data_IF_915443260294
#
_entry.id   IF_915443260294
#
_cell.length_a   1.000
_cell.length_b   1.000
_cell.length_c   1.000
_cell.angle_alpha   90.00
_cell.angle_beta   90.00
_cell.angle_gamma   90.00
#
_symmetry.space_group_name_H-M   'P 1'
#
loop_
_entity.id
_entity.type
_entity.pdbx_description
1 polymer ?
#
# COMPACT_ATOMS: atom_id res chain seq x y z
N UNK A 1 -111.48 -99.80 -39.41
CA UNK A 1 -112.81 -99.94 -39.75
C UNK A 1 -114.19 -98.67 -39.48
N UNK A 2 -114.66 -98.28 -40.84
CA UNK A 2 -115.41 -96.68 -40.45
C UNK A 2 -116.77 -97.46 -39.82
N UNK A 3 -116.93 -96.47 -38.55
CA UNK A 3 -117.82 -96.76 -38.13
C UNK A 3 -119.14 -95.61 -39.19
N UNK A 4 -119.98 -96.03 -39.47
CA UNK A 4 -121.21 -95.79 -40.29
C UNK A 4 -122.52 -95.36 -38.94
N UNK A 5 -122.40 -94.06 -39.19
CA UNK A 5 -123.66 -93.46 -37.98
C UNK A 5 -124.88 -93.64 -38.65
N UNK A 6 -125.81 -94.38 -37.65
CA UNK A 6 -127.55 -94.60 -38.55
C UNK A 6 -128.09 -93.36 -38.22
N UNK A 7 -129.07 -93.36 -38.37
CA UNK A 7 -130.36 -92.51 -38.07
C UNK A 7 -130.98 -92.60 -36.30
N UNK A 8 -130.59 -93.72 -36.01
CA UNK A 8 -130.58 -93.68 -34.66
C UNK A 8 -130.33 -93.24 -33.53
N UNK A 9 -128.96 -92.53 -33.78
CA UNK A 9 -127.79 -91.49 -33.20
C UNK A 9 -128.11 -90.22 -33.14
N UNK A 10 -129.35 -89.89 -33.42
CA UNK A 10 -130.05 -88.40 -33.11
C UNK A 10 -131.00 -88.96 -32.12
N UNK A 11 -130.58 -88.53 -31.11
CA UNK A 11 -131.81 -87.70 -30.27
C UNK A 11 -132.26 -87.24 -30.54
N UNK A 12 -133.71 -86.84 -30.06
CA UNK A 12 -134.78 -86.34 -30.56
C UNK A 12 -134.35 -84.96 -29.36
N UNK A 13 -134.10 -83.81 -29.90
CA UNK A 13 -134.05 -82.37 -29.22
C UNK A 13 -132.50 -81.65 -29.37
N UNK A 14 -132.95 -80.75 -29.64
CA UNK A 14 -132.02 -79.74 -30.22
C UNK A 14 -130.83 -79.57 -31.47
N UNK A 15 -131.31 -80.11 -32.43
CA UNK A 15 -130.77 -79.56 -33.78
C UNK A 15 -130.62 -78.55 -33.69
N UNK A 16 -129.70 -77.19 -33.81
CA UNK A 16 -129.65 -75.85 -33.81
C UNK A 16 -128.51 -75.42 -32.92
N UNK A 17 -127.33 -75.25 -33.23
CA UNK A 17 -126.71 -74.79 -31.93
C UNK A 17 -126.97 -73.05 -31.93
N UNK A 18 -126.62 -72.63 -30.51
CA UNK A 18 -126.97 -71.09 -30.43
C UNK A 18 -126.86 -70.26 -31.57
N UNK A 19 -127.54 -69.70 -31.68
CA UNK A 19 -127.80 -68.07 -32.58
C UNK A 19 -126.49 -67.68 -32.60
N UNK A 20 -125.59 -67.14 -33.17
CA UNK A 20 -124.39 -66.42 -32.70
C UNK A 20 -125.60 -64.91 -32.18
N UNK A 21 -124.92 -64.38 -31.52
CA UNK A 21 -125.58 -63.25 -30.39
C UNK A 21 -125.11 -61.98 -31.53
N UNK A 22 -124.73 -62.15 -32.63
CA UNK A 22 -124.50 -61.10 -33.76
C UNK A 22 -124.62 -61.16 -34.96
N UNK A 23 -126.61 -60.84 -34.56
CA UNK A 23 -127.66 -60.84 -36.28
C UNK A 23 -128.66 -59.87 -35.55
N UNK A 24 -128.55 -59.09 -34.82
CA UNK A 24 -129.49 -57.97 -34.50
C UNK A 24 -128.74 -56.55 -34.83
N UNK A 25 -129.21 -55.74 -35.74
CA UNK A 25 -128.30 -54.32 -35.12
C UNK A 25 -128.18 -53.72 -34.24
N UNK A 26 -127.10 -52.85 -33.84
CA UNK A 26 -127.56 -52.55 -31.74
C UNK A 26 -128.56 -51.90 -31.77
N UNK A 27 -128.95 -51.89 -30.94
CA UNK A 27 -130.69 -50.95 -30.32
C UNK A 27 -130.47 -49.69 -30.39
N UNK A 28 -131.39 -48.66 -30.42
CA UNK A 28 -131.02 -47.37 -30.61
C UNK A 28 -130.56 -46.98 -29.53
N UNK A 29 -130.61 -47.31 -28.43
CA UNK A 29 -130.52 -47.16 -27.05
C UNK A 29 -128.69 -47.53 -26.63
N UNK A 30 -128.17 -48.39 -27.54
CA UNK A 30 -126.94 -49.40 -27.42
C UNK A 30 -125.88 -48.43 -28.27
N UNK A 31 -126.68 -47.92 -30.02
CA UNK A 31 -125.69 -47.15 -30.55
C UNK A 31 -126.15 -45.81 -29.54
N UNK A 32 -126.82 -45.01 -29.20
CA UNK A 32 -126.88 -43.57 -28.43
C UNK A 32 -125.37 -43.92 -27.50
N UNK A 33 -125.54 -45.28 -26.43
CA UNK A 33 -124.54 -44.80 -25.45
C UNK A 33 -122.98 -45.36 -26.27
N UNK A 34 -122.95 -45.98 -27.17
CA UNK A 34 -121.41 -45.80 -28.08
C UNK A 34 -121.23 -44.67 -28.42
N UNK A 35 -122.25 -44.05 -28.98
CA UNK A 35 -122.43 -42.93 -29.29
C UNK A 35 -121.43 -41.66 -28.20
N UNK A 36 -122.06 -41.60 -26.98
CA UNK A 36 -121.90 -40.90 -25.99
C UNK A 36 -120.46 -41.48 -25.51
N UNK A 37 -120.26 -42.77 -25.60
CA UNK A 37 -118.59 -43.16 -25.19
C UNK A 37 -118.02 -42.87 -25.86
N UNK A 38 -117.85 -42.86 -27.73
CA UNK A 38 -116.94 -42.42 -28.35
C UNK A 38 -116.74 -40.87 -28.14
N UNK A 39 -118.13 -40.44 -28.20
CA UNK A 39 -117.73 -38.39 -28.17
C UNK A 39 -116.82 -38.27 -26.69
N UNK A 40 -116.80 -39.02 -25.57
CA UNK A 40 -116.39 -38.72 -24.61
C UNK A 40 -114.76 -39.09 -24.30
N UNK A 41 -114.62 -40.33 -24.95
CA UNK A 41 -113.35 -40.52 -25.63
C UNK A 41 -112.20 -39.87 -26.74
N UNK A 42 -113.39 -39.20 -27.82
CA UNK A 42 -112.89 -38.03 -28.30
C UNK A 42 -112.11 -36.65 -27.89
N UNK A 43 -113.30 -36.16 -26.83
CA UNK A 43 -113.24 -35.30 -25.99
C UNK A 43 -112.14 -35.70 -24.81
N UNK A 44 -111.47 -36.50 -24.77
CA UNK A 44 -109.95 -37.09 -23.89
C UNK A 44 -109.05 -36.94 -25.00
N UNK A 45 -109.04 -37.30 -25.93
CA UNK A 45 -108.33 -37.59 -26.72
C UNK A 45 -107.59 -35.99 -27.31
N UNK A 46 -108.48 -35.14 -27.38
CA UNK A 46 -108.22 -33.59 -27.60
C UNK A 46 -107.73 -33.06 -26.69
N UNK A 47 -108.02 -33.11 -25.11
CA UNK A 47 -107.66 -32.77 -24.02
C UNK A 47 -106.47 -32.97 -24.01
N UNK A 48 -106.00 -34.36 -24.44
CA UNK A 48 -104.76 -34.84 -24.12
C UNK A 48 -103.54 -34.48 -25.46
N UNK A 49 -103.85 -34.27 -26.95
CA UNK A 49 -103.84 -33.61 -27.78
C UNK A 49 -103.00 -32.10 -27.61
N UNK A 50 -104.62 -31.45 -27.04
CA UNK A 50 -104.00 -30.17 -26.66
C UNK A 50 -102.74 -29.66 -25.57
N UNK A 51 -103.20 -30.56 -24.81
CA UNK A 51 -101.94 -30.95 -23.44
C UNK A 51 -100.33 -31.15 -24.27
N UNK A 52 -100.34 -32.24 -25.14
CA UNK A 52 -99.24 -32.52 -25.51
C UNK A 52 -98.61 -31.32 -26.61
N UNK A 53 -99.67 -30.88 -27.34
CA UNK A 53 -98.98 -29.87 -27.99
C UNK A 53 -98.51 -28.46 -27.32
N UNK A 54 -99.46 -28.21 -26.08
CA UNK A 54 -98.64 -26.96 -25.06
C UNK A 54 -97.31 -27.52 -24.34
N UNK A 55 -96.89 -28.75 -24.50
CA UNK A 55 -95.46 -29.03 -23.77
C UNK A 55 -94.70 -29.18 -25.02
N UNK A 56 -94.90 -29.71 -26.29
CA UNK A 56 -94.24 -29.80 -27.51
C UNK A 56 -93.79 -28.11 -27.22
N UNK A 57 -94.37 -27.48 -27.07
CA UNK A 57 -94.59 -25.67 -27.52
C UNK A 57 -93.50 -25.06 -26.40
N UNK A 58 -93.57 -25.60 -25.37
CA UNK A 58 -92.31 -24.79 -24.44
C UNK A 58 -90.98 -25.67 -24.37
N UNK A 59 -91.18 -27.07 -24.95
CA UNK A 59 -89.91 -28.02 -24.90
C UNK A 59 -88.99 -26.95 -25.85
N UNK A 60 -89.97 -26.43 -26.89
CA UNK A 60 -89.16 -26.02 -28.70
C UNK A 60 -88.62 -24.63 -27.91
N UNK A 61 -89.50 -23.98 -27.15
CA UNK A 61 -89.07 -22.43 -26.27
C UNK A 61 -87.71 -22.87 -25.55
N UNK A 62 -87.71 -24.06 -24.42
CA UNK A 62 -86.53 -23.74 -23.89
C UNK A 62 -85.34 -24.58 -24.58
N UNK A 63 -85.85 -25.52 -25.86
CA UNK A 63 -84.19 -25.85 -26.52
C UNK A 63 -84.20 -24.56 -27.15
N UNK A 64 -84.30 -23.72 -27.44
CA UNK A 64 -84.04 -22.41 -27.96
C UNK A 64 -82.82 -21.80 -27.00
N UNK A 65 -83.72 -21.57 -25.97
CA UNK A 65 -83.02 -20.88 -24.67
C UNK A 65 -81.68 -21.34 -24.38
N UNK A 66 -81.82 -22.67 -24.04
CA UNK A 66 -80.41 -23.49 -23.91
C UNK A 66 -79.12 -23.24 -25.25
N UNK A 67 -79.95 -23.78 -26.21
CA UNK A 67 -79.08 -23.31 -27.30
C UNK A 67 -78.46 -21.80 -27.55
N UNK A 68 -79.13 -21.21 -27.10
CA UNK A 68 -78.53 -19.34 -27.10
C UNK A 68 -77.40 -19.56 -25.83
N UNK A 69 -77.80 -19.94 -24.47
CA UNK A 69 -76.64 -19.99 -23.33
C UNK A 69 -75.47 -21.11 -24.15
N UNK A 70 -75.92 -22.27 -24.70
CA UNK A 70 -74.94 -23.11 -24.98
C UNK A 70 -73.58 -21.83 -26.11
N UNK A 71 -74.39 -21.42 -26.98
CA UNK A 71 -73.40 -20.44 -28.09
C UNK A 71 -72.51 -19.18 -27.22
N UNK A 72 -73.36 -19.06 -25.92
CA UNK A 72 -72.97 -17.83 -25.52
C UNK A 72 -71.58 -17.92 -24.57
N UNK A 73 -71.94 -19.24 -23.84
CA UNK A 73 -71.14 -20.13 -22.51
C UNK A 73 -69.84 -20.46 -23.75
N UNK A 74 -69.94 -21.17 -25.02
CA UNK A 74 -68.90 -21.04 -26.04
C UNK A 74 -67.68 -19.54 -26.39
N UNK A 75 -69.00 -19.20 -26.36
CA UNK A 75 -67.68 -17.55 -26.65
C UNK A 75 -66.83 -17.36 -25.54
N UNK A 76 -67.61 -17.13 -24.53
CA UNK A 76 -67.09 -17.03 -23.11
C UNK A 76 -66.16 -17.51 -22.63
N UNK A 77 -65.78 -19.36 -23.11
CA UNK A 77 -64.66 -19.66 -23.07
C UNK A 77 -63.62 -19.78 -23.89
N UNK A 78 -63.84 -19.59 -25.30
CA UNK A 78 -63.11 -19.01 -26.31
C UNK A 78 -62.34 -17.57 -25.62
N UNK A 79 -62.88 -16.32 -25.34
CA UNK A 79 -62.14 -15.41 -24.45
C UNK A 79 -61.14 -16.15 -23.03
N UNK A 80 -61.88 -16.81 -22.14
CA UNK A 80 -60.65 -17.44 -21.67
C UNK A 80 -59.67 -18.35 -21.81
N UNK A 81 -60.01 -18.87 -23.09
CA UNK A 81 -58.80 -19.48 -23.67
C UNK A 81 -57.76 -18.54 -24.14
N UNK A 82 -57.95 -17.71 -24.89
CA UNK A 82 -57.12 -16.44 -25.54
C UNK A 82 -56.48 -15.62 -24.45
N UNK A 83 -56.86 -15.14 -23.33
CA UNK A 83 -56.49 -14.72 -22.45
C UNK A 83 -55.77 -15.91 -21.19
N UNK A 84 -55.51 -17.04 -21.19
CA UNK A 84 -54.77 -18.28 -20.54
C UNK A 84 -53.80 -18.24 -20.98
N UNK A 85 -53.65 -18.13 -22.54
CA UNK A 85 -52.53 -18.13 -23.25
C UNK A 85 -51.81 -16.44 -23.65
N UNK A 86 -52.43 -15.59 -23.34
CA UNK A 86 -51.90 -14.15 -22.88
C UNK A 86 -50.87 -14.16 -21.85
N UNK A 87 -51.46 -14.50 -20.81
CA UNK A 87 -51.22 -15.29 -19.17
C UNK A 87 -49.77 -16.10 -19.46
N UNK A 88 -49.86 -17.12 -20.20
CA UNK A 88 -48.63 -17.97 -20.18
C UNK A 88 -47.28 -17.41 -21.19
N UNK A 89 -47.71 -16.61 -21.62
CA UNK A 89 -46.71 -15.24 -22.70
C UNK A 89 -46.25 -14.52 -21.69
N UNK A 90 -46.83 -14.46 -20.74
CA UNK A 90 -46.22 -13.34 -19.97
C UNK A 90 -45.52 -13.93 -18.58
N UNK A 91 -46.02 -14.74 -18.56
CA UNK A 91 -44.75 -15.47 -17.28
C UNK A 91 -43.95 -16.25 -18.03
N UNK A 92 -43.88 -16.33 -19.09
CA UNK A 92 -42.75 -16.87 -19.64
C UNK A 92 -41.63 -15.84 -19.68
N UNK A 93 -42.18 -14.45 -20.18
CA UNK A 93 -41.41 -13.73 -19.88
C UNK A 93 -40.81 -13.19 -18.99
N UNK A 94 -41.55 -12.94 -18.29
CA UNK A 94 -41.11 -13.04 -16.77
C UNK A 94 -39.89 -13.54 -16.23
N UNK A 95 -40.52 -15.21 -16.22
CA UNK A 95 -39.08 -16.11 -16.11
C UNK A 95 -37.38 -15.58 -16.99
N UNK A 96 -37.72 -15.30 -18.11
CA UNK A 96 -36.63 -14.92 -19.01
C UNK A 96 -35.91 -13.73 -18.22
N UNK A 97 -36.70 -12.72 -17.93
CA UNK A 97 -36.61 -11.22 -17.10
C UNK A 97 -35.98 -11.60 -15.83
N UNK A 98 -36.29 -12.76 -14.98
CA UNK A 98 -35.34 -12.88 -13.63
C UNK A 98 -34.35 -13.58 -14.06
N UNK A 99 -34.07 -14.72 -15.13
CA UNK A 99 -32.70 -15.45 -15.14
C UNK A 99 -31.75 -13.91 -15.66
N UNK A 100 -32.19 -12.97 -16.61
CA UNK A 100 -31.43 -12.27 -17.02
C UNK A 100 -30.73 -11.49 -15.65
N UNK A 101 -31.43 -10.67 -14.90
CA UNK A 101 -31.59 -9.85 -13.82
C UNK A 101 -30.62 -10.80 -12.62
N UNK A 102 -30.97 -11.98 -12.46
CA UNK A 102 -29.81 -12.91 -11.52
C UNK A 102 -28.73 -13.00 -12.11
N UNK A 103 -28.36 -13.48 -13.42
CA UNK A 103 -27.43 -12.92 -14.08
C UNK A 103 -26.35 -11.96 -13.70
N UNK A 104 -26.92 -10.88 -13.78
CA UNK A 104 -26.52 -9.72 -13.89
C UNK A 104 -26.16 -9.50 -12.00
N UNK A 105 -26.87 -9.87 -11.11
CA UNK A 105 -26.71 -9.80 -10.33
C UNK A 105 -25.19 -10.42 -9.43
N UNK A 106 -25.46 -12.04 -10.39
CA UNK A 106 -23.92 -12.89 -10.22
C UNK A 106 -22.63 -11.78 -10.82
N UNK A 107 -22.81 -11.41 -11.65
CA UNK A 107 -21.67 -10.41 -12.58
C UNK A 107 -21.46 -9.36 -11.59
N UNK A 108 -22.10 -8.38 -11.19
CA UNK A 108 -21.74 -7.60 -10.04
C UNK A 108 -21.26 -8.22 -8.88
N UNK A 109 -21.77 -9.13 -8.05
CA UNK A 109 -21.06 -9.59 -7.35
C UNK A 109 -19.53 -10.34 -7.43
N UNK A 110 -19.01 -11.02 -8.62
CA UNK A 110 -17.68 -11.44 -8.65
C UNK A 110 -17.23 -10.05 -8.76
N UNK A 111 -17.26 -8.78 -9.53
CA UNK A 111 -16.92 -7.58 -9.98
C UNK A 111 -16.35 -7.07 -8.81
N UNK A 112 -17.45 -6.90 -8.08
CA UNK A 112 -17.38 -6.53 -6.40
C UNK A 112 -16.52 -7.18 -5.35
N UNK A 113 -16.18 -8.28 -5.43
CA UNK A 113 -14.77 -9.22 -4.59
C UNK A 113 -13.83 -8.87 -5.41
N UNK A 114 -13.70 -8.70 -6.57
CA UNK A 114 -12.37 -8.32 -7.13
C UNK A 114 -12.05 -6.99 -6.65
N UNK A 115 -12.85 -6.21 -6.45
CA UNK A 115 -12.39 -4.68 -6.04
C UNK A 115 -12.28 -4.67 -4.36
N UNK A 116 -12.82 -5.24 -3.97
CA UNK A 116 -12.60 -5.45 -2.24
C UNK A 116 -10.80 -6.19 -2.09
N UNK A 117 -10.99 -7.29 -3.20
CA UNK A 117 -9.00 -7.83 -2.97
C UNK A 117 -8.24 -6.78 -3.42
N UNK A 118 -8.45 -6.07 -4.57
CA UNK A 118 -7.59 -5.20 -4.87
C UNK A 118 -7.45 -4.15 -3.31
N UNK A 119 -8.68 -3.24 -3.19
CA UNK A 119 -8.22 -3.02 -1.93
C UNK A 119 -7.47 -3.45 -0.64
N UNK A 120 -7.53 -4.65 -0.28
CA UNK A 120 -7.15 -5.85 0.56
C UNK A 120 -5.42 -4.89 -0.16
N UNK A 121 -5.28 -5.16 -0.99
CA UNK A 121 -3.72 -5.36 -1.69
C UNK A 121 -3.85 -4.28 -1.41
N UNK A 122 -3.91 -2.94 -1.82
CA UNK A 122 -3.50 -1.44 -1.73
C UNK A 122 -3.17 -1.32 -0.32
N UNK A 123 -3.96 -1.51 0.65
CA UNK A 123 -3.84 -1.31 2.00
C UNK A 123 -2.83 -1.94 2.54
N UNK A 124 -2.23 -2.93 2.52
CA UNK A 124 -0.93 -4.27 2.54
C UNK A 124 -0.09 -3.02 2.13
N UNK A 125 0.03 -2.56 1.01
CA UNK A 125 0.87 -2.17 0.17
C UNK A 125 1.16 -0.43 1.12
N UNK A 126 0.41 0.02 1.24
CA UNK A 126 0.53 1.57 2.03
C UNK A 126 1.11 1.26 3.20
N UNK A 127 0.83 0.30 3.94
CA UNK A 127 0.91 0.10 5.24
C UNK A 127 2.74 0.26 5.28
N UNK A 128 2.88 -1.21 4.30
CA UNK A 128 4.25 -1.51 3.86
C UNK A 128 5.43 0.19 3.58
N UNK A 129 4.93 0.62 2.97
CA UNK A 129 5.14 2.39 2.78
C UNK A 129 5.22 3.15 3.77
N UNK A 130 4.32 2.95 4.72
CA UNK A 130 4.18 3.70 6.39
C UNK A 130 5.41 3.15 7.00
N UNK A 131 5.55 1.93 7.05
CA UNK A 131 6.67 1.42 8.08
C UNK A 131 7.91 1.82 7.41
N UNK A 132 8.44 1.76 6.41
CA UNK A 132 9.54 2.27 5.43
C UNK A 132 9.70 3.97 5.73
N UNK A 133 9.11 4.68 5.62
CA UNK A 133 8.73 6.23 5.85
C UNK A 133 9.30 6.49 7.09
N UNK A 134 8.39 5.70 8.56
CA UNK A 134 8.79 5.78 9.60
C UNK A 134 10.28 5.08 9.93
N UNK A 135 11.02 4.45 9.58
CA UNK A 135 12.14 3.65 9.10
C UNK A 135 13.24 4.72 8.78
N UNK A 136 13.03 5.40 7.62
CA UNK A 136 13.67 6.38 6.92
C UNK A 136 13.74 7.51 8.13
N UNK A 137 12.61 8.22 8.19
CA UNK A 137 12.31 9.16 9.32
C UNK A 137 13.38 8.83 10.86
N UNK A 138 13.52 7.69 11.15
CA UNK A 138 14.35 7.33 12.42
C UNK A 138 16.17 7.49 11.91
N UNK A 139 16.30 6.74 11.01
CA UNK A 139 17.64 7.04 10.50
C UNK A 139 18.04 8.70 9.96
N UNK A 140 17.30 9.46 9.34
CA UNK A 140 17.45 10.59 9.37
C UNK A 140 17.77 11.31 10.93
N UNK A 141 17.02 11.67 11.61
CA UNK A 141 17.36 12.06 12.96
C UNK A 141 18.79 11.53 13.44
N UNK A 142 19.18 10.22 13.33
CA UNK A 142 20.15 9.67 13.72
C UNK A 142 21.35 10.64 12.98
N UNK A 143 21.68 10.52 11.89
CA UNK A 143 22.21 10.54 11.13
C UNK A 143 22.68 12.65 11.18
N UNK A 144 21.30 13.25 11.81
CA UNK A 144 21.22 14.71 11.99
C UNK A 144 22.37 15.09 13.12
N UNK A 145 21.66 14.23 14.39
CA UNK A 145 22.26 14.01 15.65
C UNK A 145 23.73 13.64 15.52
N UNK A 146 24.43 12.84 14.67
CA UNK A 146 25.58 12.38 14.42
C UNK A 146 26.48 13.33 13.76
N UNK A 147 26.09 14.11 12.75
CA UNK A 147 26.36 15.49 11.90
C UNK A 147 26.65 16.81 12.80
N UNK A 148 25.72 17.11 13.66
CA UNK A 148 26.23 17.93 14.76
C UNK A 148 27.28 17.37 15.75
N UNK A 149 26.99 16.74 16.14
CA UNK A 149 28.32 16.14 17.16
C UNK A 149 29.61 16.06 16.20
N UNK A 150 29.51 15.97 14.86
CA UNK A 150 30.73 16.04 14.20
C UNK A 150 30.84 17.11 14.27
N UNK A 151 30.33 18.36 13.80
CA UNK A 151 30.21 19.56 13.52
C UNK A 151 30.69 20.57 14.89
N UNK A 152 30.47 20.08 15.82
CA UNK A 152 30.52 20.58 17.47
C UNK A 152 32.43 19.95 17.57
N UNK A 153 33.06 18.99 16.81
CA UNK A 153 33.93 18.03 16.88
C UNK A 153 35.21 19.04 16.10
N UNK A 154 34.68 19.17 15.32
CA UNK A 154 35.51 20.30 14.31
C UNK A 154 35.74 21.55 15.24
N UNK A 155 35.00 21.87 15.33
CA UNK A 155 35.06 23.61 16.13
C UNK A 155 35.76 23.28 16.92
N UNK A 156 35.48 22.66 18.08
CA UNK A 156 36.77 21.90 19.40
C UNK A 156 37.90 22.29 19.10
N UNK A 157 38.37 21.20 17.54
CA UNK A 157 39.76 20.75 17.17
C UNK A 157 40.15 22.68 15.98
N UNK A 158 39.49 23.29 15.83
CA UNK A 158 39.78 24.61 15.33
C UNK A 158 40.41 25.35 16.09
N UNK A 159 39.41 25.49 17.08
CA UNK A 159 40.09 26.45 18.54
C UNK A 159 41.62 25.28 18.89
N UNK A 160 41.64 24.63 19.46
CA UNK A 160 42.99 23.62 19.68
C UNK A 160 44.34 24.10 18.55
N UNK A 161 43.87 24.22 16.99
CA UNK A 161 44.94 24.67 15.90
C UNK A 161 45.11 26.16 16.35
N UNK A 162 44.18 26.75 16.43
CA UNK A 162 44.17 28.64 16.72
C UNK A 162 45.24 28.51 17.67
N UNK A 163 45.00 27.71 18.92
CA UNK A 163 45.85 28.07 20.11
C UNK A 163 47.45 27.03 19.95
N UNK A 164 47.63 25.83 19.16
CA UNK A 164 48.71 25.44 19.08
C UNK A 164 49.43 26.34 18.40
N UNK A 165 49.18 27.40 17.25
CA UNK A 165 49.49 28.14 15.96
C UNK A 165 50.20 29.56 16.97
N UNK A 166 49.42 29.92 17.63
CA UNK A 166 49.61 31.61 18.87
C UNK A 166 50.98 30.51 19.27
N UNK A 167 50.59 29.62 19.97
CA UNK A 167 51.96 29.36 21.19
C UNK A 167 53.30 28.47 20.34
N UNK A 168 53.05 28.34 18.71
CA UNK A 168 54.00 28.27 18.19
C UNK A 168 54.93 29.46 17.77
N UNK A 169 54.01 30.41 17.32
CA UNK A 169 54.31 31.89 17.19
C UNK A 169 55.19 32.06 18.09
N UNK A 170 54.57 32.19 19.93
CA UNK A 170 55.31 32.94 20.60
C UNK A 170 56.27 32.42 20.98
N UNK A 171 57.16 30.87 20.84
CA UNK A 171 57.85 30.25 20.56
C UNK A 171 59.20 30.49 19.56
N UNK A 172 58.50 31.09 18.25
CA UNK A 172 59.24 31.76 17.42
C UNK A 172 59.76 32.80 17.85
N UNK A 173 59.11 33.83 17.72
CA UNK A 173 59.45 35.28 18.75
C UNK A 173 60.78 34.72 19.66
N UNK A 174 60.20 33.52 20.71
CA UNK A 174 61.36 33.74 22.21
C UNK A 174 62.77 33.36 21.28
N UNK A 175 62.74 32.05 19.88
CA UNK A 175 63.76 31.83 19.94
C UNK A 175 64.27 32.98 18.89
N UNK A 176 64.07 33.60 18.14
CA UNK A 176 64.60 34.99 17.24
C UNK A 176 64.74 35.91 18.71
N UNK A 177 64.39 35.96 19.56
CA UNK A 177 65.04 37.07 20.92
C UNK A 177 66.59 36.32 21.35
N UNK A 178 66.76 35.00 21.31
CA UNK A 178 67.85 34.09 21.85
C UNK A 178 69.07 34.21 20.97
N UNK A 179 68.42 34.03 19.78
CA UNK A 179 69.50 34.14 18.63
C UNK A 179 70.21 35.77 18.36
N UNK A 180 69.39 36.79 18.80
CA UNK A 180 69.76 37.84 18.66
C UNK A 180 70.69 38.13 20.26
N UNK A 181 70.42 37.98 21.21
CA UNK A 181 71.20 37.76 22.21
C UNK A 181 72.36 37.18 21.79
N UNK A 182 72.47 36.13 21.79
CA UNK A 182 74.27 35.36 21.35
C UNK A 182 74.74 35.77 20.08
N UNK A 183 74.36 36.40 18.86
CA UNK A 183 75.00 37.19 18.16
C UNK A 183 75.68 38.60 18.80
N UNK A 184 74.25 38.92 19.81
CA UNK A 184 75.07 40.37 20.74
C UNK A 184 76.44 39.62 21.40
N UNK A 185 76.27 38.79 22.26
CA UNK A 185 77.52 37.90 22.87
C UNK A 185 79.03 37.54 22.18
N UNK A 186 78.37 37.14 21.33
CA UNK A 186 79.25 36.30 20.68
C UNK A 186 80.32 38.25 19.94
N UNK A 187 79.51 38.93 19.69
CA UNK A 187 80.31 40.39 19.20
C UNK A 187 80.85 40.92 20.35
N UNK A 188 80.58 40.36 21.63
CA UNK A 188 81.20 41.35 22.40
C UNK A 188 82.41 40.88 23.38
N UNK A 189 82.50 39.33 23.24
CA UNK A 189 83.72 38.58 23.38
C UNK A 189 84.33 38.81 21.88
N UNK A 190 83.84 38.81 20.72
CA UNK A 190 85.33 38.97 19.81
C UNK A 190 85.94 40.33 19.89
N UNK A 191 85.56 41.53 20.86
CA UNK A 191 85.66 42.58 21.58
C UNK A 191 87.06 42.18 22.43
N UNK A 192 86.54 41.50 23.89
CA UNK A 192 87.18 41.17 24.50
C UNK A 192 88.53 40.57 24.44
N UNK A 193 88.37 39.88 23.03
CA UNK A 193 89.00 38.87 22.93
C UNK A 193 90.56 39.64 21.83
N UNK A 194 89.77 40.67 21.25
CA UNK A 194 90.55 41.68 20.41
C UNK A 194 91.73 43.02 21.54
N UNK A 195 90.79 43.08 22.43
CA UNK A 195 91.80 44.30 23.59
C UNK A 195 92.35 43.21 24.54
N UNK A 196 92.35 41.84 24.80
CA UNK A 196 92.79 40.57 25.27
C UNK A 196 94.50 40.91 24.80
N UNK A 197 93.90 41.07 22.76
CA UNK A 197 95.34 40.34 22.26
C UNK A 197 96.83 41.66 22.01
N UNK A 198 95.29 43.46 22.35
CA UNK A 198 96.55 44.44 22.39
C UNK A 198 96.94 43.96 23.41
N UNK A 199 96.30 44.00 24.72
CA UNK A 199 97.01 43.76 25.86
C UNK A 199 98.25 43.18 26.09
N UNK A 200 98.34 41.71 25.14
CA UNK A 200 99.08 41.07 25.43
C UNK A 200 100.31 41.52 24.52
N UNK A 201 100.23 42.26 23.23
CA UNK A 201 101.15 43.17 22.26
C UNK A 201 101.20 44.17 23.81
N UNK A 202 100.86 45.03 24.52
CA UNK A 202 101.40 46.19 25.39
C UNK A 202 102.70 45.61 26.21
N UNK A 203 102.23 44.10 26.38
CA UNK A 203 103.17 43.65 27.72
C UNK A 203 104.58 42.91 27.35
N UNK A 204 104.33 42.40 25.70
CA UNK A 204 105.48 42.53 25.17
C UNK A 204 105.98 43.04 24.62
N UNK A 205 105.88 44.26 24.49
CA UNK A 205 106.30 45.57 24.17
C UNK A 205 107.37 46.20 25.52
N UNK A 206 106.28 46.37 26.99
CA UNK A 206 107.18 46.10 27.97
C UNK A 206 108.41 45.19 28.65
N UNK A 207 107.78 43.89 28.42
CA UNK A 207 108.65 43.63 28.81
C UNK A 207 110.07 43.14 27.77
N UNK A 208 110.32 43.73 26.15
CA UNK A 208 111.10 43.83 25.44
C UNK A 208 112.07 45.21 26.09
N UNK A 209 111.51 46.10 26.68
CA UNK A 209 111.59 47.04 27.60
C UNK A 209 112.92 47.05 28.19
N UNK A 210 111.80 46.00 29.54
CA UNK A 210 112.21 45.56 30.55
C UNK A 210 113.67 45.45 30.77
N UNK A 211 113.65 43.99 29.57
CA UNK A 211 114.85 42.94 28.91
C UNK A 211 116.19 44.53 28.68
N UNK A 212 115.82 45.08 27.48
CA UNK A 212 116.63 46.14 27.03
C UNK A 212 117.43 47.21 28.28
N UNK A 213 116.65 47.72 29.31
CA UNK A 213 117.04 48.63 30.11
C UNK A 213 117.74 47.41 31.38
N UNK A 214 117.12 46.38 31.55
CA UNK A 214 118.17 45.34 32.67
C UNK A 214 119.47 45.44 31.88
N UNK A 215 119.65 45.47 30.73
CA UNK A 215 120.98 44.82 29.89
C UNK A 215 122.02 46.14 29.55
N UNK A 216 121.28 47.64 29.67
CA UNK A 216 121.60 48.86 29.60
C UNK A 216 122.71 48.80 31.36
N UNK A 217 121.66 48.35 32.33
CA UNK A 217 122.52 48.65 33.39
C UNK A 217 123.45 47.54 33.58
N UNK A 218 123.19 46.35 33.18
CA UNK A 218 124.61 45.65 33.34
C UNK A 218 125.71 46.45 32.43
N UNK A 219 125.73 47.20 31.53
CA UNK A 219 126.61 47.64 30.57
C UNK A 219 127.14 49.04 31.46
N UNK A 220 126.26 49.68 32.36
CA UNK A 220 126.77 50.19 33.05
C UNK A 220 127.53 50.17 34.52
N UNK A 221 127.24 49.01 35.21
CA UNK A 221 127.99 48.70 36.15
C UNK A 221 128.94 47.91 36.00
N UNK A 222 129.13 47.29 34.43
CA UNK A 222 130.37 46.67 34.10
C UNK A 222 131.61 48.44 33.79
N UNK A 223 131.00 49.26 33.31
CA UNK A 223 131.70 50.49 33.01
C UNK A 223 131.97 51.22 34.27
N UNK A 224 131.64 51.02 35.49
CA UNK A 224 132.10 51.83 36.46
C UNK A 224 133.03 50.19 37.17
N UNK A 225 132.91 49.21 37.38
CA UNK A 225 134.07 48.35 37.52
C UNK A 225 135.48 48.63 37.05
N UNK A 226 135.45 48.73 35.44
CA UNK A 226 136.38 49.06 34.43
C UNK A 226 136.93 50.44 34.79
N UNK A 227 136.44 51.62 34.90
CA UNK A 227 136.92 53.17 35.69
C UNK A 227 137.39 52.68 36.77
N UNK A 228 137.16 52.18 37.83
CA UNK A 228 138.00 51.96 39.09
C UNK A 228 138.87 51.17 38.46
N UNK A 229 139.30 50.22 38.27
CA UNK A 229 140.69 49.71 37.39
C UNK A 229 141.31 50.28 36.84
N UNK A 230 141.10 51.61 36.27
CA UNK A 230 141.51 52.55 35.66
C UNK A 230 142.15 53.30 36.33
N UNK A 231 141.79 54.04 37.30
CA UNK A 231 142.11 54.73 38.16
C UNK A 231 143.49 53.97 39.31
N UNK A 232 142.83 53.37 40.04
CA UNK A 232 143.98 52.15 40.13
C UNK A 232 145.54 51.70 39.36
N UNK A 233 145.25 51.48 37.80
CA UNK A 233 146.35 51.60 37.26
C UNK A 233 146.98 53.05 37.25
N UNK A 234 146.41 54.52 36.97
CA UNK A 234 147.09 55.59 37.17
C UNK A 234 147.57 56.01 38.15
N UNK A 235 147.09 55.53 39.63
CA UNK A 235 148.09 55.79 40.96
C UNK A 235 149.05 55.05 40.56
N UNK A 236 148.97 53.82 40.56
CA UNK A 236 150.65 52.81 40.25
C UNK A 236 151.28 53.57 39.28
N UNK A 237 150.85 53.89 37.93
CA UNK A 237 152.18 54.58 37.43
C UNK A 237 152.31 56.30 37.61
N UNK A 238 151.72 56.73 38.49
CA UNK A 238 151.78 57.90 39.15
C UNK A 238 153.31 57.47 40.32
N UNK A 239 153.40 56.66 40.95
CA UNK A 239 154.08 56.41 42.37
C UNK A 239 155.38 55.83 41.51
N UNK A 240 155.34 54.74 40.48
CA UNK A 240 156.34 54.25 39.64
C UNK A 240 157.22 55.28 39.66
N UNK A 241 156.67 56.66 38.38
CA UNK A 241 157.13 57.73 38.40
C UNK A 241 157.94 58.72 39.19
N UNK A 242 157.53 59.26 40.53
CA UNK A 242 158.04 59.37 41.53
C UNK A 242 159.36 58.80 42.22
N UNK A 243 159.48 57.14 41.71
CA UNK A 243 160.36 56.52 42.47
C UNK A 243 161.69 56.45 41.75
N UNK A 244 161.25 56.70 40.23
CA UNK A 244 162.44 57.22 39.16
C UNK A 244 163.13 58.07 39.22
N UNK A 245 162.75 58.90 39.46
CA UNK A 245 163.29 60.81 39.86
C UNK A 245 164.00 60.56 41.26
N UNK A 246 164.37 59.32 42.19
CA UNK A 246 165.52 59.07 42.94
C UNK A 246 166.42 58.23 43.16
N UNK A 247 166.83 57.82 41.82
CA UNK A 247 168.03 57.23 41.59
C UNK A 247 168.82 57.66 40.44
#
# INVERSE_FOLDING_TARGET
MSRIYTLSDIGEGCKLGDIPSSRYPPSRTELENQLACANRNREIAIKCGNRLANKCFVLDKDNKRIQQDLNQSNKDKEKLSKHIYQLIDEVKRLYSELDTLTSQITRKDISLNEYKDKIRTKLKEMKALQSKIKASETRLSSTQKDSSMKESEIDYLRVELSALNSNLASKNSELERMKNMLTLKNGELELIKNDLAKKNSEIRSLETRLKELLLCNRLSSKQVKIGDKTDEKMMIIYQLRSLRQRI
#
